data_IF_931619419589
#
_entry.id   IF_931619419589
#
_cell.length_a   1.000
_cell.length_b   1.000
_cell.length_c   1.000
_cell.angle_alpha   90.00
_cell.angle_beta   90.00
_cell.angle_gamma   90.00
#
_symmetry.space_group_name_H-M   'P 1'
#
loop_
_entity.id
_entity.type
_entity.pdbx_description
1 polymer ?
#
# COMPACT_ATOMS: atom_id res chain seq x y z
N UNK A 1 23.79 17.83 30.66
CA UNK A 1 22.37 18.00 29.75
C UNK A 1 22.51 16.97 28.76
N UNK A 2 21.31 15.97 29.72
CA UNK A 2 21.19 14.51 28.80
C UNK A 2 20.43 14.69 27.65
N UNK A 3 21.28 14.41 26.69
CA UNK A 3 20.32 14.67 25.08
C UNK A 3 19.64 13.15 25.23
N UNK A 4 18.44 13.36 25.81
CA UNK A 4 17.16 12.46 25.43
C UNK A 4 17.63 11.86 23.91
N UNK A 5 17.79 11.07 23.70
CA UNK A 5 17.84 10.24 22.80
C UNK A 5 16.36 9.90 22.66
N UNK A 6 15.24 11.02 21.30
CA UNK A 6 14.14 10.93 21.00
C UNK A 6 14.65 10.14 19.59
N UNK A 7 13.90 8.63 19.68
CA UNK A 7 14.23 8.05 18.92
C UNK A 7 13.50 8.23 17.32
N UNK A 8 12.60 9.50 17.57
CA UNK A 8 12.33 9.71 15.91
C UNK A 8 13.30 11.05 15.54
N UNK A 9 14.69 11.81 16.37
CA UNK A 9 14.56 12.93 15.73
C UNK A 9 16.22 12.20 15.39
N UNK A 10 16.81 11.11 16.12
CA UNK A 10 18.48 10.97 15.86
C UNK A 10 18.34 10.00 14.31
N UNK A 11 17.32 9.29 14.45
CA UNK A 11 17.10 8.34 12.71
C UNK A 11 15.72 7.98 12.29
N UNK A 12 14.50 8.92 12.77
CA UNK A 12 13.69 8.31 12.44
C UNK A 12 13.24 8.57 10.93
N UNK A 13 12.05 7.96 10.55
CA UNK A 13 11.40 8.71 9.54
C UNK A 13 10.23 9.56 9.78
N UNK A 14 10.21 10.85 9.12
CA UNK A 14 8.92 11.09 9.48
C UNK A 14 7.47 10.37 8.67
N UNK A 15 6.30 10.80 9.69
CA UNK A 15 5.46 10.05 9.00
C UNK A 15 5.04 10.23 7.68
N UNK A 16 5.48 11.26 7.22
CA UNK A 16 5.24 11.49 5.65
C UNK A 16 5.98 10.46 4.74
N UNK A 17 7.33 10.33 5.06
CA UNK A 17 8.26 9.68 4.13
C UNK A 17 7.89 8.08 4.41
N UNK A 18 7.53 7.77 5.63
CA UNK A 18 6.75 6.47 5.78
C UNK A 18 5.15 6.47 5.45
N UNK A 19 4.35 7.15 5.18
CA UNK A 19 3.36 6.97 4.46
C UNK A 19 3.73 6.96 2.34
N UNK A 20 4.67 7.51 2.60
CA UNK A 20 5.82 7.52 1.45
C UNK A 20 5.61 6.37 0.58
N UNK A 21 6.64 5.80 1.66
CA UNK A 21 7.17 4.88 1.28
C UNK A 21 5.63 3.36 1.18
N UNK A 22 4.70 3.56 2.14
CA UNK A 22 3.72 2.78 2.23
C UNK A 22 3.28 2.45 0.47
N UNK A 23 2.82 3.79 0.09
CA UNK A 23 1.97 3.86 -0.81
C UNK A 23 3.20 3.54 -2.55
N UNK A 24 4.39 3.61 -1.99
CA UNK A 24 5.23 2.78 -3.20
C UNK A 24 5.51 1.24 -2.32
N UNK A 25 5.48 0.90 -1.69
CA UNK A 25 5.99 -0.46 -1.24
C UNK A 25 4.42 -1.55 -1.77
N UNK A 26 3.11 -0.99 -1.97
CA UNK A 26 1.89 -1.29 -2.14
C UNK A 26 1.58 -1.72 -3.80
N UNK A 27 2.47 -0.39 -4.49
CA UNK A 27 2.13 0.36 -6.05
C UNK A 27 3.07 -1.51 -6.41
N UNK A 28 4.20 -1.46 -6.20
CA UNK A 28 5.51 -2.56 -6.40
C UNK A 28 5.13 -4.03 -6.08
N UNK A 29 4.36 -4.22 -5.24
CA UNK A 29 3.68 -5.59 -5.30
C UNK A 29 2.41 -5.83 -5.75
N UNK A 30 1.83 -4.79 -6.29
CA UNK A 30 0.80 -5.05 -7.39
C UNK A 30 1.23 -5.03 -8.83
N UNK A 31 2.62 -4.06 -8.98
CA UNK A 31 2.99 -4.44 -10.38
C UNK A 31 3.61 -5.60 -10.13
N UNK A 32 4.13 -6.24 -9.45
CA UNK A 32 4.48 -7.74 -9.00
C UNK A 32 3.44 -9.02 -9.49
N UNK A 33 2.15 -8.44 -8.86
CA UNK A 33 0.79 -9.44 -8.83
C UNK A 33 0.83 -9.70 -10.18
N UNK A 34 0.79 -8.07 -10.90
CA UNK A 34 0.43 -8.27 -12.64
C UNK A 34 1.46 -8.84 -13.22
N UNK A 35 2.73 -9.00 -13.61
CA UNK A 35 3.43 -9.08 -14.23
C UNK A 35 3.43 -11.16 -13.43
N UNK A 36 2.47 -11.37 -12.86
CA UNK A 36 2.65 -12.59 -12.24
C UNK A 36 1.25 -13.63 -13.05
N UNK A 37 0.65 -12.38 -13.55
CA UNK A 37 -0.83 -12.99 -13.31
C UNK A 37 -1.75 -13.61 -12.39
N UNK A 38 -0.81 -12.79 -10.85
CA UNK A 38 -2.13 -13.06 -10.19
C UNK A 38 -3.26 -11.96 -9.23
N UNK A 39 -4.06 -11.83 -8.93
CA UNK A 39 -5.21 -11.07 -8.26
C UNK A 39 -4.39 -10.32 -7.23
N UNK A 40 -5.27 -8.70 -7.87
CA UNK A 40 -5.41 -8.12 -6.89
C UNK A 40 -6.49 -7.41 -6.06
N UNK A 41 -6.01 -7.10 -4.66
CA UNK A 41 -7.43 -6.49 -3.59
C UNK A 41 -7.36 -5.45 -3.93
N UNK A 42 -8.23 -4.50 -3.91
CA UNK A 42 -9.00 -3.26 -4.12
C UNK A 42 -9.99 -2.95 -3.07
N UNK A 43 -9.99 -1.42 -3.44
CA UNK A 43 -11.31 -1.02 -2.81
C UNK A 43 -11.60 0.15 -3.77
N UNK A 44 -13.23 0.05 -3.85
CA UNK A 44 -13.52 0.80 -5.03
C UNK A 44 -14.66 1.83 -4.27
N UNK A 45 -13.59 3.67 -3.75
CA UNK A 45 -14.69 4.99 -3.16
C UNK A 45 -15.90 5.13 -4.14
N UNK A 46 -16.49 5.05 -4.77
CA UNK A 46 -17.36 5.52 -5.44
C UNK A 46 -18.38 4.28 -4.73
N UNK A 47 -18.29 3.13 -4.93
CA UNK A 47 -19.19 2.34 -4.56
C UNK A 47 -19.17 1.74 -3.42
N UNK A 48 -18.15 2.32 -2.57
CA UNK A 48 -18.16 1.67 -1.35
C UNK A 48 -17.74 0.52 -1.24
N UNK A 49 -16.80 -0.64 -1.68
CA UNK A 49 -17.09 -2.05 -1.97
C UNK A 49 -15.55 -2.33 -2.15
N UNK A 50 -15.49 -3.03 -1.45
CA UNK A 50 -13.80 -4.27 -1.62
C UNK A 50 -14.20 -4.68 -2.72
N UNK A 51 -12.84 -5.33 -3.65
CA UNK A 51 -12.88 -6.22 -4.75
C UNK A 51 -11.63 -6.75 -5.68
N UNK A 52 -11.89 -8.13 -6.05
CA UNK A 52 -10.31 -8.65 -6.74
C UNK A 52 -10.31 -8.44 -7.98
N UNK A 53 -9.44 -7.68 -8.28
CA UNK A 53 -8.90 -7.28 -10.19
C UNK A 53 -8.35 -8.81 -10.28
N UNK A 54 -8.69 -9.57 -11.27
CA UNK A 54 -7.59 -10.42 -11.84
C UNK A 54 -6.82 -9.79 -13.24
N UNK A 55 -5.66 -10.78 -13.32
CA UNK A 55 -4.91 -10.77 -14.67
C UNK A 55 -5.44 -10.34 -16.33
N UNK A 56 -6.69 -10.63 -16.42
CA UNK A 56 -8.14 -10.36 -17.42
C UNK A 56 -8.29 -9.18 -18.00
N UNK A 57 -8.50 -8.10 -16.71
CA UNK A 57 -9.00 -7.06 -15.84
C UNK A 57 -10.43 -7.26 -15.46
N UNK A 58 -10.84 -8.46 -15.35
CA UNK A 58 -11.99 -8.77 -14.43
C UNK A 58 -11.92 -8.12 -12.81
N UNK A 59 -13.40 -7.29 -12.40
CA UNK A 59 -13.31 -7.08 -11.13
C UNK A 59 -14.58 -7.89 -10.85
N UNK A 60 -14.04 -8.40 -10.07
CA UNK A 60 -15.15 -9.45 -8.57
C UNK A 60 -15.81 -8.28 -7.05
N UNK A 61 -16.75 -7.59 -7.09
CA UNK A 61 -17.03 -7.36 -6.13
C UNK A 61 -17.40 -7.82 -4.70
N UNK A 62 -16.91 -7.36 -3.62
CA UNK A 62 -17.23 -8.10 -2.59
C UNK A 62 -18.62 -7.69 -2.17
N UNK A 63 -19.82 -9.20 -1.55
CA UNK A 63 -20.91 -8.62 -1.46
C UNK A 63 -21.34 -7.64 -0.30
#
# INVERSE_FOLDING_TARGET
>A
MTILNDLDTTYGLTDDELTERFIEAVRIDNEIKKIKGLPIAGYDDEKKKAYIEYADGSREYAE
#
